data_IF_565133686183
#
_entry.id   IF_565133686183
#
_cell.length_a   1.000
_cell.length_b   1.000
_cell.length_c   1.000
_cell.angle_alpha   90.00
_cell.angle_beta   90.00
_cell.angle_gamma   90.00
#
_symmetry.space_group_name_H-M   'P 1'
#
loop_
_entity.id
_entity.type
_entity.pdbx_description
1 polymer ?
#
# COMPACT_ATOMS: atom_id res chain seq x y z
N UNK A 1 -6.72 -49.48 -48.25
CA UNK A 1 -7.44 -48.47 -46.96
C UNK A 1 -5.87 -48.34 -46.16
N UNK A 2 -5.94 -47.20 -46.30
CA UNK A 2 -4.38 -46.96 -45.70
C UNK A 2 -4.67 -45.53 -44.39
N UNK A 3 -5.52 -45.81 -42.98
CA UNK A 3 -5.11 -45.14 -42.15
C UNK A 3 -4.18 -43.71 -42.23
N UNK A 4 -4.71 -42.79 -42.45
CA UNK A 4 -3.85 -41.25 -42.41
C UNK A 4 -4.06 -41.04 -40.99
N UNK A 5 -2.83 -41.41 -39.68
CA UNK A 5 -2.63 -40.56 -38.13
C UNK A 5 -2.76 -39.32 -38.61
N UNK A 6 -3.64 -38.48 -37.53
CA UNK A 6 -3.47 -37.21 -37.49
C UNK A 6 -2.64 -36.86 -36.27
N UNK A 7 -1.33 -36.43 -36.76
CA UNK A 7 -0.52 -35.88 -35.28
C UNK A 7 -1.43 -34.33 -35.02
N UNK A 8 -2.22 -34.62 -33.96
CA UNK A 8 -2.07 -32.78 -33.10
C UNK A 8 -0.93 -32.22 -32.73
N UNK A 9 -0.66 -30.95 -33.37
CA UNK A 9 0.34 -30.21 -32.72
C UNK A 9 0.07 -29.34 -31.53
N UNK A 10 0.78 -29.07 -30.44
CA UNK A 10 0.29 -28.67 -29.41
C UNK A 10 0.49 -27.18 -29.45
N UNK A 11 -0.85 -26.34 -29.91
CA UNK A 11 0.23 -24.75 -29.73
C UNK A 11 0.16 -24.44 -28.33
N UNK A 12 1.39 -24.20 -27.78
CA UNK A 12 1.82 -23.50 -27.44
C UNK A 12 1.78 -21.70 -26.80
N UNK A 13 0.24 -21.58 -26.11
CA UNK A 13 0.08 -20.30 -26.11
C UNK A 13 1.54 -19.17 -26.03
N UNK A 14 1.91 -18.27 -26.57
CA UNK A 14 2.99 -17.21 -25.54
C UNK A 14 2.36 -16.42 -24.56
N UNK A 15 3.38 -16.40 -23.72
CA UNK A 15 2.83 -15.68 -22.65
C UNK A 15 4.06 -14.57 -22.67
N UNK A 16 3.86 -13.63 -22.82
CA UNK A 16 4.92 -12.10 -23.22
C UNK A 16 5.54 -12.12 -21.36
N UNK A 17 7.21 -12.11 -21.59
CA UNK A 17 7.47 -11.85 -20.25
C UNK A 17 7.36 -10.98 -19.36
N UNK A 18 6.51 -10.58 -18.00
CA UNK A 18 6.27 -9.51 -17.14
C UNK A 18 7.45 -8.82 -16.50
N UNK A 19 7.84 -8.13 -17.77
CA UNK A 19 8.99 -7.19 -16.94
C UNK A 19 8.88 -6.40 -15.73
N UNK A 20 9.38 -6.89 -14.70
CA UNK A 20 8.87 -6.01 -13.39
C UNK A 20 9.51 -4.65 -13.59
N UNK A 21 8.10 -3.86 -13.28
CA UNK A 21 7.85 -2.46 -13.31
C UNK A 21 8.45 -2.17 -11.92
N UNK A 22 9.35 -2.14 -11.47
CA UNK A 22 10.48 -1.75 -10.60
C UNK A 22 11.10 -0.37 -10.88
N UNK A 23 10.96 0.98 -10.84
CA UNK A 23 11.82 1.63 -10.72
C UNK A 23 13.26 1.49 -10.28
N UNK A 24 14.46 1.61 -11.08
CA UNK A 24 16.07 1.29 -10.88
C UNK A 24 16.13 3.30 -10.29
N UNK A 25 15.44 2.88 -8.86
CA UNK A 25 16.54 4.24 -7.84
C UNK A 25 17.44 3.71 -7.77
N UNK A 26 18.47 4.88 -8.11
CA UNK A 26 20.42 4.20 -8.00
C UNK A 26 20.83 4.23 -7.00
N UNK A 27 21.75 3.70 -7.51
CA UNK A 27 22.70 2.60 -5.68
C UNK A 27 22.81 3.98 -4.74
N UNK A 28 21.48 4.54 -3.35
CA UNK A 28 21.86 5.47 -2.49
C UNK A 28 20.75 5.97 -2.13
N UNK A 29 19.90 5.01 -3.22
CA UNK A 29 18.48 6.19 -2.57
C UNK A 29 17.90 5.03 -1.83
N UNK A 30 17.81 5.39 -0.27
CA UNK A 30 17.41 4.49 0.79
C UNK A 30 15.62 4.63 0.76
N UNK A 31 14.61 4.18 -0.35
CA UNK A 31 13.20 3.94 -0.19
C UNK A 31 12.91 3.53 1.54
N UNK A 32 12.65 4.63 2.21
CA UNK A 32 12.38 4.07 3.71
C UNK A 32 11.28 2.68 3.46
N UNK A 33 11.04 2.04 4.02
CA UNK A 33 10.64 0.89 4.56
C UNK A 33 9.47 0.91 4.23
N UNK A 34 8.31 1.19 3.19
CA UNK A 34 7.01 1.81 3.53
C UNK A 34 6.21 1.07 4.48
N UNK A 35 5.57 1.47 5.51
CA UNK A 35 4.67 1.01 6.37
C UNK A 35 3.13 1.01 5.92
N UNK A 36 2.57 0.24 5.64
CA UNK A 36 1.49 -0.17 5.45
C UNK A 36 0.47 0.94 5.83
N UNK A 37 -0.37 2.13 5.69
CA UNK A 37 -0.77 2.98 6.14
C UNK A 37 -2.38 2.78 6.69
N UNK A 38 -2.66 1.73 6.18
CA UNK A 38 -4.08 1.37 6.18
C UNK A 38 -4.45 0.43 7.44
N UNK A 39 -3.18 -0.81 7.39
CA UNK A 39 -3.23 -2.18 8.45
C UNK A 39 -2.89 -1.31 9.79
N UNK A 40 -1.64 -0.29 9.65
CA UNK A 40 -1.38 0.29 11.18
C UNK A 40 -2.23 1.37 11.78
N UNK A 41 -3.16 1.79 11.20
CA UNK A 41 -4.24 2.98 11.54
C UNK A 41 -5.11 2.04 11.95
N UNK A 42 -5.51 0.51 11.36
CA UNK A 42 -6.32 -0.01 12.09
C UNK A 42 -5.77 -1.18 13.62
N UNK A 43 -4.56 -1.01 13.59
CA UNK A 43 -3.99 -2.06 14.80
C UNK A 43 -3.85 -0.45 15.54
N UNK A 44 -4.07 0.78 15.34
CA UNK A 44 -3.51 1.41 16.88
C UNK A 44 -4.74 1.29 17.63
N UNK A 45 -4.29 1.49 18.93
CA UNK A 45 -5.50 1.45 20.01
C UNK A 45 -6.09 2.94 20.63
N UNK A 46 -6.83 3.25 20.95
CA UNK A 46 -6.86 4.70 21.44
C UNK A 46 -5.72 5.36 22.38
N UNK A 47 -5.31 6.50 22.11
CA UNK A 47 -3.95 7.07 22.67
C UNK A 47 -2.74 6.74 21.86
N UNK A 48 -2.50 5.77 21.61
CA UNK A 48 -1.63 5.25 20.49
C UNK A 48 -1.69 6.33 19.12
N UNK A 49 -0.16 6.13 18.85
CA UNK A 49 0.63 7.16 17.60
C UNK A 49 1.15 6.68 16.29
N UNK A 50 0.98 6.13 15.44
CA UNK A 50 1.67 5.99 14.35
C UNK A 50 2.60 7.25 13.79
N UNK A 51 3.65 7.24 13.37
CA UNK A 51 4.57 7.83 11.94
C UNK A 51 4.66 7.92 10.60
N UNK A 52 4.39 8.10 10.01
CA UNK A 52 4.84 8.04 8.77
C UNK A 52 5.39 9.45 8.31
N UNK A 53 6.34 9.04 7.03
CA UNK A 53 6.90 9.97 6.30
C UNK A 53 6.07 11.00 5.16
N UNK A 54 6.50 12.40 5.54
CA UNK A 54 5.69 13.65 5.00
C UNK A 54 5.17 13.80 3.45
N UNK A 55 5.76 12.81 2.78
CA UNK A 55 5.80 12.15 1.34
C UNK A 55 4.20 11.69 1.29
N UNK A 56 4.43 10.85 2.25
CA UNK A 56 2.76 10.52 2.83
C UNK A 56 1.66 10.82 2.95
N UNK A 57 1.71 12.04 3.71
CA UNK A 57 0.62 12.81 4.48
C UNK A 57 -0.75 13.03 3.42
N UNK A 58 -1.02 12.89 2.53
CA UNK A 58 -2.19 13.01 1.37
C UNK A 58 -2.82 11.68 1.41
N UNK A 59 -2.00 10.15 1.05
CA UNK A 59 -2.42 9.02 1.91
C UNK A 59 -2.86 8.99 2.67
N UNK A 60 -1.95 9.35 3.78
CA UNK A 60 -2.09 9.33 5.38
C UNK A 60 -3.88 9.59 5.96
N UNK A 61 -4.22 11.10 5.57
CA UNK A 61 -5.54 11.61 5.89
C UNK A 61 -6.21 11.08 4.88
N UNK A 62 -5.60 10.49 3.18
CA UNK A 62 -7.17 9.78 2.66
C UNK A 62 -7.45 8.39 3.41
N UNK A 63 -6.49 7.96 4.09
CA UNK A 63 -6.88 6.69 4.50
C UNK A 63 -7.51 6.97 6.56
N UNK A 64 -6.85 7.72 6.88
CA UNK A 64 -7.66 8.43 8.03
C UNK A 64 -9.80 8.46 7.62
N UNK A 65 -9.67 9.38 6.68
CA UNK A 65 -10.65 9.82 6.13
C UNK A 65 -11.53 8.77 5.77
N UNK A 66 -11.34 8.14 5.54
CA UNK A 66 -11.94 6.40 4.64
C UNK A 66 -12.52 5.71 5.87
N UNK A 67 -11.31 5.40 7.02
CA UNK A 67 -11.48 4.68 7.99
C UNK A 67 -12.57 5.36 9.05
N UNK A 68 -12.21 6.88 9.00
CA UNK A 68 -13.63 7.18 10.21
C UNK A 68 -14.83 7.02 9.21
N UNK A 69 -15.05 7.27 7.92
CA UNK A 69 -16.59 6.56 7.22
C UNK A 69 -16.92 5.19 7.68
N UNK A 70 -15.57 4.39 7.78
CA UNK A 70 -15.72 3.36 7.74
C UNK A 70 -16.37 2.57 8.80
N UNK A 71 -15.59 3.29 9.75
CA UNK A 71 -15.78 2.64 10.99
C UNK A 71 -16.72 3.53 12.13
N UNK A 72 -17.19 4.56 11.45
CA UNK A 72 -18.44 5.66 11.88
C UNK A 72 -18.91 5.25 13.32
N UNK A 73 -19.95 4.06 12.73
CA UNK A 73 -20.54 3.31 14.07
C UNK A 73 -19.57 2.94 15.08
N UNK A 74 -18.93 2.36 15.12
CA UNK A 74 -17.44 2.38 16.35
C UNK A 74 -16.80 3.55 16.92
N UNK A 75 -17.40 4.88 16.68
CA UNK A 75 -16.99 5.79 17.01
C UNK A 75 -15.82 6.36 16.43
N UNK A 76 -14.58 5.80 15.47
CA UNK A 76 -13.20 5.31 15.30
C UNK A 76 -12.92 7.23 14.85
N UNK A 77 -11.97 7.63 15.61
CA UNK A 77 -11.68 9.08 14.94
C UNK A 77 -10.05 8.82 15.06
N UNK A 78 -9.00 9.76 14.47
CA UNK A 78 -8.02 10.37 14.79
C UNK A 78 -7.33 10.96 14.26
N UNK A 79 -6.27 11.87 14.84
CA UNK A 79 -5.75 13.06 14.74
C UNK A 79 -4.87 13.06 14.17
N UNK A 80 -4.38 14.45 13.17
CA UNK A 80 -3.29 14.31 12.19
C UNK A 80 -2.39 15.22 12.70
N UNK A 81 -1.22 15.38 13.21
CA UNK A 81 -0.28 16.45 12.88
C UNK A 81 0.89 16.43 12.16
N UNK A 82 1.14 17.04 11.88
CA UNK A 82 2.10 17.79 10.78
C UNK A 82 3.59 18.26 11.48
N UNK A 83 4.74 17.37 11.54
CA UNK A 83 6.17 18.04 12.31
C UNK A 83 7.05 18.33 10.43
N UNK A 84 6.92 19.48 10.66
CA UNK A 84 7.96 19.91 9.16
C UNK A 84 9.22 20.36 9.76
N UNK A 85 9.49 20.20 10.62
CA UNK A 85 11.15 19.96 10.96
C UNK A 85 11.79 18.53 11.08
N UNK A 86 10.95 18.14 11.65
CA UNK A 86 11.42 16.24 11.07
C UNK A 86 10.77 15.32 9.72
N UNK A 87 10.07 16.26 9.16
CA UNK A 87 9.40 15.70 7.94
C UNK A 87 8.80 14.75 7.97
N UNK A 88 7.89 14.71 9.59
CA UNK A 88 7.05 13.51 9.90
C UNK A 88 5.88 13.89 9.81
N UNK A 89 5.18 12.71 9.64
CA UNK A 89 3.33 12.95 9.98
C UNK A 89 2.52 12.17 11.22
N UNK A 90 2.31 12.35 11.86
CA UNK A 90 2.59 11.58 13.36
C UNK A 90 0.47 11.68 13.50
N UNK A 91 0.27 10.51 13.28
CA UNK A 91 -1.58 9.99 13.45
C UNK A 91 -1.84 9.57 14.35
N UNK A 92 -2.37 10.05 15.29
CA UNK A 92 -2.37 9.51 16.72
C UNK A 92 -4.47 9.07 16.91
N UNK A 93 -5.15 8.11 17.68
CA UNK A 93 -6.33 7.32 17.47
C UNK A 93 -6.73 8.34 18.79
N UNK A 94 -7.80 8.57 18.40
CA UNK A 94 -8.39 9.51 19.79
C UNK A 94 -10.24 8.71 20.11
N UNK A 95 -10.79 7.52 18.89
CA UNK A 95 -11.40 7.01 19.16
C UNK A 95 -11.69 5.33 18.72
#
# INVERSE_FOLDING_TARGET
MEDKTITMTQESAYRPPRKPTLPEFGPGVQVPASRPIAPTLKTLKVGESAEFPIEQLTSVQSTKNRLCRMYARQGWNADVVVNDHEYQVIVTRTA
#
